data_IF_779969572446
#
_entry.id   IF_779969572446
#
_cell.length_a   1.000
_cell.length_b   1.000
_cell.length_c   1.000
_cell.angle_alpha   90.00
_cell.angle_beta   90.00
_cell.angle_gamma   90.00
#
_symmetry.space_group_name_H-M   'P 1'
#
loop_
_entity.id
_entity.type
_entity.pdbx_description
1 polymer ?
#
# COMPACT_ATOMS: atom_id res chain seq x y z
N UNK A 1 -20.54 -9.39 -27.26
CA UNK A 1 -19.48 -10.39 -27.09
C UNK A 1 -20.03 -11.26 -26.41
N UNK A 2 -20.20 -12.66 -26.51
CA UNK A 2 -20.41 -13.24 -25.54
C UNK A 2 -19.36 -13.97 -24.74
N UNK A 3 -19.89 -13.50 -23.03
CA UNK A 3 -18.73 -14.36 -22.02
C UNK A 3 -18.55 -15.91 -22.16
N UNK A 4 -16.95 -15.91 -21.93
CA UNK A 4 -16.27 -17.10 -21.52
C UNK A 4 -16.14 -17.38 -20.07
N UNK A 5 -16.19 -18.33 -20.04
CA UNK A 5 -15.72 -18.79 -18.42
C UNK A 5 -13.95 -18.43 -18.57
N UNK A 6 -14.23 -17.88 -17.15
CA UNK A 6 -12.42 -17.78 -16.40
C UNK A 6 -11.69 -18.91 -16.09
N UNK A 7 -10.48 -19.25 -16.37
CA UNK A 7 -9.61 -20.56 -16.47
C UNK A 7 -8.47 -20.02 -16.24
N UNK A 8 -8.29 -20.93 -14.73
CA UNK A 8 -7.06 -20.50 -13.99
C UNK A 8 -5.88 -21.72 -14.41
N UNK A 9 -4.75 -21.44 -14.99
CA UNK A 9 -3.85 -22.85 -14.90
C UNK A 9 -2.95 -22.91 -14.16
N UNK A 10 -2.74 -23.65 -12.81
CA UNK A 10 -2.18 -23.73 -11.12
C UNK A 10 -1.00 -24.53 -11.64
N UNK A 11 0.12 -24.00 -11.11
CA UNK A 11 1.17 -25.19 -11.04
C UNK A 11 1.80 -24.58 -9.67
N UNK A 12 1.91 -25.97 -8.67
CA UNK A 12 2.46 -25.85 -7.29
C UNK A 12 3.93 -26.79 -6.95
N UNK A 13 4.39 -26.30 -6.27
CA UNK A 13 5.49 -27.69 -5.60
C UNK A 13 5.72 -27.35 -4.19
N UNK A 14 5.48 -28.20 -3.68
CA UNK A 14 5.55 -27.95 -2.14
C UNK A 14 6.92 -29.06 -1.25
N UNK A 15 7.29 -28.61 -0.35
CA UNK A 15 8.34 -29.65 0.40
C UNK A 15 7.78 -29.26 1.95
N UNK A 16 7.15 -30.64 2.62
CA UNK A 16 6.63 -30.58 4.02
C UNK A 16 7.86 -31.58 4.87
N UNK A 17 8.81 -30.78 5.44
CA UNK A 17 9.54 -31.29 6.59
C UNK A 17 9.55 -31.46 8.10
N UNK A 18 9.18 -32.76 8.73
CA UNK A 18 9.58 -33.20 9.70
C UNK A 18 10.73 -33.75 10.77
N UNK A 19 11.68 -32.90 11.17
CA UNK A 19 12.83 -33.12 11.89
C UNK A 19 12.48 -33.31 13.67
N UNK A 20 13.53 -33.87 14.16
CA UNK A 20 13.79 -33.80 15.64
C UNK A 20 12.85 -34.27 16.37
N UNK A 21 12.37 -35.43 15.76
CA UNK A 21 10.57 -36.38 16.14
C UNK A 21 9.75 -35.13 15.85
N UNK A 22 9.52 -34.40 15.14
CA UNK A 22 8.72 -33.56 14.78
C UNK A 22 8.97 -31.91 15.68
N UNK A 23 10.00 -31.93 16.65
CA UNK A 23 10.20 -30.86 17.10
C UNK A 23 10.50 -29.50 15.94
N UNK A 24 10.48 -30.04 14.56
CA UNK A 24 10.73 -29.05 13.89
C UNK A 24 10.32 -29.45 13.17
N UNK A 25 8.80 -29.11 12.47
CA UNK A 25 7.97 -28.51 10.90
C UNK A 25 8.55 -27.45 10.37
N UNK A 26 9.10 -28.04 8.93
CA UNK A 26 8.88 -26.96 8.06
C UNK A 26 8.27 -26.95 6.55
N UNK A 27 7.69 -26.10 5.98
CA UNK A 27 6.69 -25.57 4.69
C UNK A 27 7.00 -25.15 4.04
N UNK A 28 7.35 -25.32 2.65
CA UNK A 28 7.74 -24.68 1.92
C UNK A 28 6.96 -24.57 0.50
N UNK A 29 6.57 -23.90 -0.22
CA UNK A 29 5.35 -23.64 -0.86
C UNK A 29 5.83 -22.72 -1.89
N UNK A 30 6.40 -23.29 -3.52
CA UNK A 30 6.03 -22.39 -4.37
C UNK A 30 4.98 -22.29 -5.35
N UNK A 31 4.18 -21.26 -5.98
CA UNK A 31 2.95 -21.38 -6.70
C UNK A 31 3.09 -20.43 -8.24
N UNK A 32 2.63 -20.89 -9.13
CA UNK A 32 2.33 -20.12 -10.06
C UNK A 32 0.67 -20.01 -10.80
N UNK A 33 0.27 -19.06 -10.69
CA UNK A 33 -1.44 -18.91 -11.43
C UNK A 33 -1.54 -18.11 -12.35
N UNK A 34 -1.92 -18.72 -13.52
CA UNK A 34 -2.38 -17.46 -14.59
C UNK A 34 -3.73 -18.01 -14.90
N UNK A 35 -4.58 -16.92 -14.44
CA UNK A 35 -6.01 -16.59 -14.56
C UNK A 35 -5.86 -15.89 -16.39
N UNK A 36 -6.76 -16.27 -17.31
CA UNK A 36 -7.38 -16.51 -18.39
C UNK A 36 -8.41 -15.89 -18.44
N UNK A 37 -8.58 -14.97 -19.58
CA UNK A 37 -10.37 -14.92 -19.80
C UNK A 37 -11.08 -14.04 -19.01
N UNK A 38 -10.34 -13.25 -17.60
CA UNK A 38 -10.63 -12.58 -16.70
C UNK A 38 -11.71 -11.74 -16.53
N UNK A 39 -13.01 -12.07 -15.70
CA UNK A 39 -14.55 -11.61 -16.09
C UNK A 39 -13.87 -10.00 -15.56
N UNK A 40 -14.20 -8.76 -15.74
CA UNK A 40 -14.19 -7.26 -15.71
C UNK A 40 -15.26 -6.72 -15.92
N UNK A 41 -15.21 -5.44 -14.87
CA UNK A 41 -16.39 -4.42 -15.45
C UNK A 41 -15.44 -3.41 -15.71
N UNK A 42 -14.75 -2.83 -17.08
CA UNK A 42 -14.23 -1.84 -17.25
C UNK A 42 -15.12 -0.71 -17.66
N UNK A 43 -15.07 0.68 -17.33
CA UNK A 43 -15.48 1.35 -17.22
C UNK A 43 -15.58 1.61 -18.62
N UNK A 44 -16.75 2.24 -19.28
CA UNK A 44 -16.78 2.09 -21.26
C UNK A 44 -17.40 3.79 -21.06
N UNK A 45 -17.50 4.34 -22.16
CA UNK A 45 -17.50 5.30 -22.56
C UNK A 45 -19.37 5.74 -22.35
N UNK A 46 -19.38 6.98 -21.63
CA UNK A 46 -20.89 7.23 -21.37
C UNK A 46 -21.75 7.46 -22.93
N UNK A 47 -21.39 7.58 -24.01
CA UNK A 47 -22.02 7.09 -25.25
C UNK A 47 -22.93 6.21 -25.69
N UNK A 48 -22.28 5.14 -25.34
CA UNK A 48 -22.38 3.79 -25.34
C UNK A 48 -24.05 3.06 -24.64
N UNK A 49 -24.35 4.27 -23.43
CA UNK A 49 -25.55 4.37 -22.57
C UNK A 49 -25.38 3.78 -21.25
N UNK A 50 -23.83 2.69 -20.95
CA UNK A 50 -23.36 1.76 -19.95
C UNK A 50 -22.27 2.68 -19.15
N UNK A 51 -22.58 2.75 -18.01
CA UNK A 51 -20.80 3.14 -17.47
C UNK A 51 -20.01 1.84 -17.10
N UNK A 52 -20.68 0.89 -17.08
CA UNK A 52 -19.75 -0.56 -16.66
C UNK A 52 -20.12 -1.57 -17.69
N UNK A 53 -20.00 -2.91 -18.01
CA UNK A 53 -19.86 -3.44 -18.89
C UNK A 53 -19.04 -4.87 -18.67
N UNK A 54 -19.20 -5.94 -18.40
CA UNK A 54 -19.41 -7.30 -17.34
C UNK A 54 -18.31 -7.66 -19.72
N UNK A 55 -16.99 -8.31 -19.48
CA UNK A 55 -15.80 -8.65 -20.40
C UNK A 55 -15.25 -8.92 -19.84
N UNK A 56 -14.94 -10.33 -20.91
CA UNK A 56 -13.34 -10.98 -20.41
C UNK A 56 -12.51 -9.79 -20.83
N UNK A 57 -11.47 -9.47 -20.06
CA UNK A 57 -10.72 -8.12 -20.24
C UNK A 57 -9.07 -8.20 -19.96
N UNK A 58 -8.92 -10.00 -19.58
CA UNK A 58 -7.40 -9.79 -19.11
C UNK A 58 -6.88 -10.89 -18.62
N UNK A 59 -5.79 -11.09 -19.05
CA UNK A 59 -4.89 -12.53 -18.28
C UNK A 59 -3.74 -11.91 -17.21
N UNK A 60 -3.93 -12.64 -16.20
CA UNK A 60 -3.25 -12.23 -14.84
C UNK A 60 -2.68 -13.36 -14.42
N UNK A 61 -0.64 -13.03 -14.36
CA UNK A 61 0.05 -14.03 -14.22
C UNK A 61 -0.03 -13.68 -12.53
N UNK A 62 0.09 -14.89 -11.40
CA UNK A 62 0.55 -14.58 -10.32
C UNK A 62 1.55 -16.03 -9.63
N UNK A 63 2.71 -15.56 -9.06
CA UNK A 63 3.56 -16.35 -8.70
C UNK A 63 3.94 -15.76 -7.29
N UNK A 64 4.04 -16.92 -6.21
CA UNK A 64 4.71 -16.66 -4.94
C UNK A 64 4.94 -17.97 -4.58
N UNK A 65 5.78 -17.20 -3.68
CA UNK A 65 6.50 -18.52 -2.16
C UNK A 65 6.11 -18.10 -0.61
N UNK A 66 5.69 -19.18 -0.63
CA UNK A 66 5.22 -19.68 0.88
C UNK A 66 5.98 -20.17 2.09
N UNK A 67 6.16 -19.89 3.05
CA UNK A 67 7.01 -20.93 4.15
C UNK A 67 5.99 -20.40 5.88
N UNK A 68 6.55 -21.75 5.98
CA UNK A 68 5.95 -22.08 6.97
C UNK A 68 6.88 -22.57 8.14
N UNK A 69 7.13 -22.36 9.52
CA UNK A 69 8.52 -23.11 10.10
C UNK A 69 7.77 -22.75 11.60
N UNK A 70 7.30 -24.71 11.99
CA UNK A 70 7.11 -24.45 13.77
C UNK A 70 8.03 -25.05 14.09
N UNK A 71 8.71 -24.76 15.50
CA UNK A 71 9.63 -25.48 16.61
C UNK A 71 9.09 -24.83 17.93
N UNK A 72 9.76 -26.14 18.55
CA UNK A 72 9.35 -26.12 19.94
C UNK A 72 11.09 -26.40 20.62
N UNK A 73 11.35 -25.13 20.62
CA UNK A 73 12.87 -25.57 21.02
C UNK A 73 12.93 -26.03 22.52
N UNK A 74 12.25 -25.57 23.55
CA UNK A 74 12.34 -26.21 24.78
C UNK A 74 11.17 -26.98 25.42
N UNK A 75 11.09 -27.85 25.45
CA UNK A 75 9.90 -28.99 25.83
C UNK A 75 10.37 -29.62 27.23
N UNK A 76 9.75 -29.64 28.13
CA UNK A 76 10.44 -30.35 29.55
C UNK A 76 9.19 -30.42 30.04
N UNK A 77 9.16 -31.15 31.42
CA UNK A 77 7.98 -30.91 32.46
C UNK A 77 7.20 -29.85 33.15
N UNK A 78 7.88 -29.01 33.07
CA UNK A 78 7.22 -27.74 33.76
C UNK A 78 7.05 -26.49 32.92
N UNK A 79 8.06 -26.67 31.75
CA UNK A 79 8.27 -25.64 30.54
C UNK A 79 7.76 -25.66 29.44
N UNK A 80 7.47 -25.13 28.53
CA UNK A 80 7.32 -25.42 26.78
C UNK A 80 7.32 -24.17 26.12
N UNK A 81 8.43 -23.99 25.19
CA UNK A 81 8.27 -22.94 24.35
C UNK A 81 8.02 -23.56 22.82
N UNK A 82 6.67 -23.24 22.11
CA UNK A 82 6.47 -23.13 20.97
C UNK A 82 6.67 -21.52 20.29
N UNK A 83 6.93 -21.90 18.84
CA UNK A 83 7.30 -20.99 17.94
C UNK A 83 6.82 -21.23 16.44
N UNK A 84 6.26 -20.23 16.14
CA UNK A 84 5.55 -20.41 14.87
C UNK A 84 5.72 -19.49 13.80
N UNK A 85 6.36 -19.43 12.83
CA UNK A 85 6.89 -18.16 11.80
C UNK A 85 5.82 -18.47 10.90
N UNK A 86 5.71 -17.37 10.09
CA UNK A 86 4.65 -17.80 9.02
C UNK A 86 5.72 -16.67 7.74
N UNK A 87 6.03 -16.58 6.44
CA UNK A 87 6.27 -15.71 5.52
C UNK A 87 5.79 -16.46 4.36
N UNK A 88 5.26 -15.13 4.07
CA UNK A 88 4.80 -15.22 2.47
C UNK A 88 4.71 -13.95 1.15
N UNK A 89 5.18 -14.25 0.07
CA UNK A 89 5.65 -13.18 -0.77
C UNK A 89 4.89 -13.22 -2.05
N UNK A 90 4.07 -12.58 -2.65
CA UNK A 90 3.61 -12.70 -4.04
C UNK A 90 4.20 -11.67 -5.16
N UNK A 91 3.86 -11.42 -5.96
CA UNK A 91 4.03 -11.05 -7.47
C UNK A 91 2.61 -10.71 -8.74
N UNK A 92 1.56 -10.35 -8.92
CA UNK A 92 0.40 -10.08 -9.15
C UNK A 92 0.91 -9.50 -10.88
N UNK A 93 1.28 -9.77 -11.95
CA UNK A 93 1.41 -9.09 -12.89
C UNK A 93 0.34 -9.28 -14.21
N UNK A 94 -0.14 -8.05 -15.02
CA UNK A 94 -1.05 -8.15 -15.83
C UNK A 94 -0.37 -8.30 -17.26
N UNK A 95 -0.31 -9.86 -17.51
CA UNK A 95 0.08 -9.57 -18.69
C UNK A 95 -1.09 -9.21 -20.51
N UNK A 96 -1.70 -9.52 -20.18
CA UNK A 96 -2.42 -8.72 -21.10
C UNK A 96 -4.24 -8.02 -20.55
N UNK A 97 -4.52 -7.49 -21.06
CA UNK A 97 -5.97 -6.61 -20.93
C UNK A 97 -6.70 -6.74 -22.66
N UNK A 98 -7.97 -6.00 -22.98
CA UNK A 98 -8.47 -5.87 -23.94
C UNK A 98 -7.74 -5.06 -24.83
N UNK A 99 -7.94 -4.90 -26.01
CA UNK A 99 -6.99 -4.20 -26.97
C UNK A 99 -7.51 -2.77 -27.01
N UNK A 100 -6.57 -1.68 -26.70
CA UNK A 100 -6.88 -0.52 -26.18
C UNK A 100 -7.67 -0.10 -24.67
N UNK A 101 -7.39 -0.90 -23.97
CA UNK A 101 -7.56 -1.28 -22.81
C UNK A 101 -6.10 -1.01 -21.67
N UNK A 102 -5.95 0.08 -21.37
CA UNK A 102 -4.29 0.32 -20.65
C UNK A 102 -4.38 0.26 -19.37
N UNK A 103 -5.28 0.84 -18.70
CA UNK A 103 -5.40 0.66 -17.15
C UNK A 103 -7.06 0.46 -16.90
N UNK A 104 -7.00 -0.85 -15.80
CA UNK A 104 -8.00 -1.05 -15.21
C UNK A 104 -8.32 -0.46 -13.65
N UNK A 105 -9.37 0.61 -13.64
CA UNK A 105 -9.13 0.86 -12.42
C UNK A 105 -10.23 0.00 -11.11
N UNK A 106 -9.61 -0.62 -10.25
CA UNK A 106 -9.75 -1.24 -9.45
C UNK A 106 -11.25 -1.01 -8.36
N UNK A 107 -11.25 0.52 -8.27
CA UNK A 107 -12.09 1.43 -7.36
C UNK A 107 -12.41 2.56 -7.90
N UNK A 108 -13.71 3.20 -7.94
CA UNK A 108 -13.91 4.70 -7.94
C UNK A 108 -13.44 5.24 -6.92
N UNK A 109 -12.44 4.62 -5.77
CA UNK A 109 -12.33 5.70 -5.23
C UNK A 109 -10.92 6.25 -5.66
N UNK A 110 -10.92 7.56 -5.57
CA UNK A 110 -9.99 8.84 -5.94
C UNK A 110 -9.59 9.59 -4.99
N UNK A 111 -7.95 9.70 -4.55
CA UNK A 111 -7.90 10.52 -3.28
C UNK A 111 -6.24 11.59 -3.87
N UNK A 112 -6.71 12.41 -4.12
CA UNK A 112 -5.88 13.65 -4.68
C UNK A 112 -6.05 13.02 -6.20
N UNK A 113 -5.05 12.96 -6.92
CA UNK A 113 -4.53 12.19 -7.97
C UNK A 113 -4.24 10.68 -8.02
N UNK A 114 -4.40 10.10 -7.16
CA UNK A 114 -4.20 8.83 -7.01
C UNK A 114 -5.41 7.86 -7.05
N UNK A 115 -5.56 7.25 -7.52
CA UNK A 115 -6.03 5.30 -7.54
C UNK A 115 -5.56 3.75 -7.54
N UNK A 116 -5.75 3.14 -7.07
CA UNK A 116 -5.95 1.87 -7.01
C UNK A 116 -6.20 1.24 -8.70
N UNK A 117 -5.39 0.75 -8.86
CA UNK A 117 -5.65 0.24 -10.73
C UNK A 117 -4.64 -0.97 -10.88
N UNK A 118 -4.82 -1.56 -11.90
CA UNK A 118 -3.83 -2.22 -12.67
C UNK A 118 -3.47 -1.87 -14.05
N UNK A 119 -2.27 -1.79 -14.63
CA UNK A 119 -1.66 -1.66 -15.95
C UNK A 119 -1.68 -2.56 -16.85
N UNK A 120 -1.76 -2.23 -17.74
CA UNK A 120 -1.32 -3.28 -19.04
C UNK A 120 -0.01 -3.43 -19.17
N UNK A 121 0.28 -4.77 -18.77
CA UNK A 121 1.67 -5.41 -18.83
C UNK A 121 2.59 -4.97 -18.22
N UNK A 122 1.96 -4.67 -16.72
CA UNK A 122 2.24 -3.88 -15.28
C UNK A 122 1.79 -4.35 -14.37
N UNK A 123 1.84 -3.71 -12.86
CA UNK A 123 1.55 -4.71 -11.87
C UNK A 123 0.00 -4.56 -11.66
N UNK A 124 -0.20 -5.73 -10.95
CA UNK A 124 -1.39 -5.85 -11.02
C UNK A 124 -2.24 -5.17 -9.92
N UNK A 125 -1.83 -4.84 -8.80
CA UNK A 125 -1.37 -3.97 -7.41
C UNK A 125 -0.87 -2.68 -7.68
N UNK A 126 -1.23 -1.98 -8.36
CA UNK A 126 -0.26 -0.84 -8.75
C UNK A 126 -1.38 0.20 -8.40
N UNK A 127 -0.63 1.49 -8.19
CA UNK A 127 -1.68 3.11 -7.97
C UNK A 127 -1.11 3.50 -9.35
N UNK A 128 -2.31 4.32 -9.44
CA UNK A 128 -2.01 5.31 -10.67
C UNK A 128 -2.17 6.44 -10.12
N UNK A 129 -1.26 7.39 -10.97
CA UNK A 129 -1.27 8.77 -10.55
C UNK A 129 -0.45 9.96 -11.47
N UNK A 130 -1.03 10.92 -11.27
CA UNK A 130 0.12 12.38 -12.29
C UNK A 130 1.27 12.10 -11.85
N UNK A 131 2.05 12.87 -12.59
CA UNK A 131 3.41 12.77 -12.42
C UNK A 131 3.86 14.21 -13.27
N UNK A 132 5.15 14.94 -12.44
CA UNK A 132 5.67 16.08 -13.43
C UNK A 132 6.22 15.84 -14.54
N UNK A 133 5.82 16.48 -15.64
CA UNK A 133 6.60 16.52 -17.09
C UNK A 133 8.00 16.66 -16.94
N UNK A 134 8.78 15.63 -17.69
CA UNK A 134 10.12 15.22 -17.99
C UNK A 134 10.68 15.81 -19.37
N UNK A 135 11.74 16.56 -19.62
CA UNK A 135 12.12 16.56 -20.72
C UNK A 135 12.84 15.28 -21.27
N UNK A 136 13.56 14.95 -22.26
CA UNK A 136 14.02 13.42 -22.72
C UNK A 136 15.40 13.33 -21.52
N UNK A 137 16.25 14.51 -21.37
CA UNK A 137 17.24 14.41 -19.66
C UNK A 137 17.10 14.46 -18.47
N UNK A 138 15.65 14.46 -18.50
CA UNK A 138 14.86 14.12 -17.12
C UNK A 138 14.86 15.78 -16.22
N UNK A 139 15.23 17.15 -17.08
CA UNK A 139 14.51 17.99 -16.45
C UNK A 139 13.50 17.97 -16.38
N UNK A 140 12.87 18.82 -15.26
CA UNK A 140 11.34 19.17 -15.35
C UNK A 140 11.36 20.63 -16.22
N UNK A 141 9.76 20.47 -16.69
CA UNK A 141 9.61 20.61 -17.68
C UNK A 141 8.45 22.25 -17.00
N UNK A 142 8.79 23.51 -17.07
CA UNK A 142 8.85 24.50 -16.66
C UNK A 142 7.43 25.34 -17.41
N UNK A 143 6.34 25.77 -16.50
CA UNK A 143 5.39 26.40 -17.17
C UNK A 143 6.32 28.06 -17.38
N UNK A 144 5.70 28.78 -18.72
CA UNK A 144 7.05 29.71 -19.13
C UNK A 144 6.98 30.91 -18.42
N UNK A 145 5.77 31.08 -17.64
CA UNK A 145 5.65 32.32 -16.85
C UNK A 145 5.40 32.23 -15.66
N UNK A 146 5.24 30.95 -15.01
CA UNK A 146 5.70 31.02 -13.41
C UNK A 146 6.74 30.11 -12.80
N UNK A 147 6.98 29.55 -13.98
CA UNK A 147 8.65 28.84 -13.88
C UNK A 147 7.75 27.11 -12.77
N UNK A 148 6.57 27.25 -12.59
CA UNK A 148 6.20 25.73 -11.96
C UNK A 148 6.38 24.71 -12.84
N UNK A 149 6.66 23.65 -12.21
CA UNK A 149 6.30 22.46 -12.84
C UNK A 149 5.28 21.71 -13.25
N UNK A 150 4.94 21.49 -14.64
CA UNK A 150 3.68 20.98 -15.32
C UNK A 150 3.73 19.48 -15.04
N UNK A 151 2.59 18.97 -15.73
CA UNK A 151 2.28 17.86 -16.18
C UNK A 151 1.59 17.13 -17.22
N UNK A 152 1.25 16.21 -17.79
CA UNK A 152 0.59 15.70 -18.72
C UNK A 152 -0.77 15.73 -18.47
N UNK A 153 -1.91 16.54 -17.86
CA UNK A 153 -3.12 16.16 -17.37
C UNK A 153 -3.74 15.19 -18.06
N UNK A 154 -3.25 14.49 -19.03
CA UNK A 154 -4.17 13.27 -19.40
C UNK A 154 -3.87 11.99 -19.29
N UNK A 155 -2.32 11.60 -19.36
CA UNK A 155 -1.95 10.86 -19.35
C UNK A 155 -1.81 10.15 -17.43
N UNK A 156 -2.32 9.47 -17.44
CA UNK A 156 -1.97 8.59 -16.07
C UNK A 156 -1.19 7.78 -16.17
N UNK A 157 -0.07 7.55 -14.81
CA UNK A 157 1.06 6.38 -14.79
C UNK A 157 1.04 5.86 -13.73
N UNK A 158 1.89 4.40 -13.98
CA UNK A 158 1.79 3.40 -12.72
C UNK A 158 3.15 4.09 -11.83
N UNK A 159 2.74 4.62 -10.53
CA UNK A 159 3.34 5.72 -9.38
C UNK A 159 3.88 4.69 -8.31
N UNK A 160 3.40 3.52 -8.40
CA UNK A 160 3.58 2.45 -6.91
C UNK A 160 2.95 1.43 -7.54
N UNK A 161 3.25 0.31 -6.65
CA UNK A 161 3.12 -0.80 -6.08
C UNK A 161 2.66 -1.25 -4.87
N UNK A 162 1.38 -1.72 -4.89
CA UNK A 162 1.06 -1.99 -3.23
C UNK A 162 1.51 -3.28 -3.09
N UNK A 163 1.42 -3.77 -3.80
CA UNK A 163 1.90 -5.86 -3.08
C UNK A 163 3.74 -5.62 -2.38
N UNK A 164 3.22 -6.15 -0.81
CA UNK A 164 4.50 -6.32 -0.67
C UNK A 164 5.12 -7.26 -1.01
N UNK A 165 6.42 -7.25 -0.63
CA UNK A 165 7.89 -7.51 -1.21
C UNK A 165 7.86 -9.12 -0.47
N UNK A 166 7.21 -9.07 1.03
CA UNK A 166 7.09 -10.47 2.23
C UNK A 166 6.16 -9.86 2.97
N UNK A 167 5.43 -10.49 2.99
CA UNK A 167 4.36 -10.32 4.92
C UNK A 167 4.41 -11.99 5.71
N UNK A 168 4.12 -11.72 6.95
CA UNK A 168 3.47 -13.01 7.69
C UNK A 168 3.83 -12.42 9.20
N UNK A 169 3.88 -13.58 10.09
CA UNK A 169 3.91 -13.36 11.08
C UNK A 169 4.33 -14.21 12.57
N UNK A 170 5.02 -14.14 13.34
CA UNK A 170 5.65 -14.59 14.22
C UNK A 170 5.04 -15.02 15.68
N UNK A 171 4.56 -15.85 15.99
CA UNK A 171 3.27 -16.75 16.66
C UNK A 171 4.66 -17.28 18.04
N UNK A 172 5.06 -16.70 19.31
CA UNK A 172 5.47 -16.93 20.32
C UNK A 172 4.50 -17.73 21.62
N UNK A 173 4.30 -18.91 21.91
CA UNK A 173 3.89 -19.54 22.80
C UNK A 173 5.26 -20.16 24.28
N UNK A 174 4.50 -19.52 25.31
CA UNK A 174 5.22 -20.17 26.51
C UNK A 174 4.18 -20.93 27.21
N UNK A 175 4.55 -21.49 27.48
CA UNK A 175 3.46 -22.65 28.96
C UNK A 175 4.69 -22.80 29.94
N UNK A 176 4.44 -22.15 31.37
CA UNK A 176 4.73 -22.58 32.64
C UNK A 176 4.12 -23.01 33.56
N UNK A 177 3.94 -24.21 34.04
CA UNK A 177 2.76 -25.06 34.86
C UNK A 177 1.81 -24.72 34.58
N UNK A 178 0.98 -23.78 35.28
CA UNK A 178 -0.13 -23.17 35.03
C UNK A 178 -0.43 -22.10 34.17
N UNK A 179 0.69 -21.70 34.08
CA UNK A 179 0.65 -19.54 32.96
C UNK A 179 1.02 -20.17 31.46
N UNK A 180 0.25 -19.50 30.59
CA UNK A 180 0.54 -19.57 29.22
C UNK A 180 0.55 -18.04 28.96
N UNK A 181 1.46 -17.95 28.01
CA UNK A 181 2.08 -16.69 27.53
C UNK A 181 2.20 -17.10 26.20
N UNK A 182 1.79 -15.90 25.45
CA UNK A 182 1.52 -16.19 24.25
C UNK A 182 1.47 -14.77 23.26
N UNK A 183 2.28 -14.40 22.56
CA UNK A 183 2.25 -13.16 21.26
C UNK A 183 2.88 -13.25 20.14
N UNK A 184 2.18 -12.66 19.18
CA UNK A 184 1.83 -12.60 17.71
C UNK A 184 2.43 -11.42 17.58
N UNK A 185 3.33 -11.36 16.81
CA UNK A 185 3.71 -10.09 15.57
C UNK A 185 3.66 -10.58 14.07
N UNK A 186 3.15 -9.64 14.05
CA UNK A 186 2.83 -9.19 12.47
C UNK A 186 3.76 -8.27 11.88
N UNK A 187 4.43 -8.41 10.60
CA UNK A 187 5.40 -7.89 9.58
C UNK A 187 4.98 -7.48 8.58
N UNK A 188 5.10 -6.74 7.54
CA UNK A 188 4.86 -6.11 6.44
C UNK A 188 6.32 -5.83 5.88
N UNK A 189 6.73 -6.55 4.95
CA UNK A 189 8.34 -5.83 3.95
C UNK A 189 7.72 -5.64 2.71
N UNK A 190 7.83 -3.94 2.21
CA UNK A 190 7.69 -3.03 1.02
C UNK A 190 5.99 -3.25 1.05
N UNK A 191 5.75 -2.87 -0.33
CA UNK A 191 4.00 -2.37 -0.69
C UNK A 191 4.67 -0.81 -0.31
N UNK A 192 3.91 0.01 -1.83
CA UNK A 192 4.01 1.16 -1.08
C UNK A 192 2.43 1.46 -0.91
N UNK A 193 2.36 2.69 -0.76
CA UNK A 193 1.18 3.27 -0.15
C UNK A 193 0.58 4.84 -0.25
N UNK A 194 -0.03 5.01 -0.94
CA UNK A 194 -0.29 6.56 -1.34
C UNK A 194 -0.64 7.14 0.14
N UNK A 195 0.02 8.41 0.62
CA UNK A 195 -0.46 9.08 1.66
C UNK A 195 -1.63 10.38 1.36
N UNK A 196 -2.52 10.10 1.48
CA UNK A 196 -3.74 11.13 0.74
C UNK A 196 -4.02 12.13 1.87
N UNK A 197 -3.69 11.37 3.16
CA UNK A 197 -3.50 12.42 4.29
C UNK A 197 -2.64 13.56 4.07
N UNK A 198 -1.63 13.40 4.01
CA UNK A 198 -0.45 14.07 3.68
C UNK A 198 -0.94 15.21 2.66
N UNK A 199 -1.29 14.07 1.52
CA UNK A 199 -1.98 15.36 0.12
C UNK A 199 -2.36 16.62 0.11
N UNK A 200 -3.78 16.04 1.28
CA UNK A 200 -4.51 17.55 1.70
C UNK A 200 -4.13 18.51 2.72
N UNK A 201 -3.51 17.50 3.21
CA UNK A 201 -2.76 18.43 4.45
C UNK A 201 -1.36 19.56 3.85
N UNK A 202 -0.82 19.08 2.91
CA UNK A 202 -0.24 19.91 1.82
C UNK A 202 -0.95 20.43 1.37
N UNK A 203 -2.07 20.29 0.92
CA UNK A 203 -3.15 21.32 -0.62
C UNK A 203 -3.47 22.57 0.59
N UNK A 204 -3.70 22.19 2.04
CA UNK A 204 -4.39 23.25 2.31
C UNK A 204 -3.39 24.04 3.60
N UNK A 205 -2.06 23.67 3.13
CA UNK A 205 -0.98 24.57 3.92
C UNK A 205 -0.33 23.95 5.40
N UNK A 206 -1.05 22.91 5.74
CA UNK A 206 -0.62 22.60 7.41
C UNK A 206 0.29 21.35 7.27
N UNK A 207 0.61 20.75 6.29
CA UNK A 207 1.35 19.52 6.10
C UNK A 207 2.99 20.09 6.92
N UNK A 208 3.63 19.11 7.92
CA UNK A 208 4.71 19.46 8.14
C UNK A 208 5.96 19.86 6.75
N UNK A 209 5.35 19.08 5.71
CA UNK A 209 6.55 19.37 4.37
C UNK A 209 6.22 20.44 3.71
N UNK A 210 5.51 21.20 4.37
CA UNK A 210 4.88 23.04 3.21
C UNK A 210 5.71 24.05 4.64
N UNK A 211 6.08 23.52 5.58
CA UNK A 211 6.56 24.76 6.55
C UNK A 211 7.49 25.99 6.08
N UNK A 212 8.57 25.23 5.50
CA UNK A 212 9.35 26.51 4.66
C UNK A 212 8.31 27.10 3.76
N UNK A 213 8.28 28.28 3.83
CA UNK A 213 7.37 29.11 2.80
C UNK A 213 8.24 30.23 2.64
N UNK A 214 9.65 30.81 2.94
CA UNK A 214 10.44 31.41 2.70
C UNK A 214 11.05 32.15 1.55
N UNK A 215 11.23 30.89 1.14
CA UNK A 215 11.53 30.79 -0.59
C UNK A 215 11.57 30.06 -1.14
N UNK A 216 11.58 29.87 -2.66
CA UNK A 216 11.18 28.98 -3.51
C UNK A 216 12.19 28.74 -4.73
N UNK A 217 13.46 27.45 -4.80
CA UNK A 217 14.00 27.51 -6.14
C UNK A 217 13.50 26.39 -6.93
N UNK A 218 13.54 26.78 -8.32
CA UNK A 218 12.68 25.47 -9.07
C UNK A 218 13.52 25.47 -10.67
N UNK A 219 14.26 23.94 -10.38
CA UNK A 219 15.32 24.38 -12.05
C UNK A 219 14.59 23.48 -12.86
N UNK A 220 14.59 23.80 -13.91
CA UNK A 220 14.02 22.77 -15.46
C UNK A 220 14.04 23.46 -16.43
N UNK A 221 13.59 23.21 -17.70
CA UNK A 221 13.60 23.57 -18.58
C UNK A 221 12.56 24.57 -19.03
N UNK A 222 12.29 25.06 -20.15
CA UNK A 222 10.40 25.28 -20.37
C UNK A 222 10.29 24.97 -21.91
N UNK A 223 9.80 24.06 -22.59
CA UNK A 223 9.28 24.25 -23.85
C UNK A 223 9.37 25.31 -24.43
N UNK A 224 9.85 25.01 -25.82
CA UNK A 224 9.92 26.22 -26.95
C UNK A 224 8.98 26.29 -27.89
N UNK A 225 8.97 24.72 -28.36
CA UNK A 225 8.14 24.82 -29.88
C UNK A 225 8.21 23.22 -29.56
N UNK A 226 8.06 22.81 -30.96
CA UNK A 226 7.62 21.58 -31.10
C UNK A 226 8.76 21.31 -33.07
N UNK A 227 9.37 20.29 -33.02
CA UNK A 227 9.77 19.96 -34.65
C UNK A 227 9.56 18.35 -34.85
N UNK A 228 9.11 18.17 -35.96
CA UNK A 228 8.73 17.19 -36.87
C UNK A 228 10.00 16.42 -36.67
N UNK A 229 10.06 14.73 -36.43
CA UNK A 229 10.82 13.60 -36.41
C UNK A 229 10.49 13.08 -37.78
N UNK A 230 11.86 12.53 -38.08
CA UNK A 230 11.61 11.18 -39.72
C UNK A 230 10.97 10.58 -40.14
N UNK A 231 9.89 10.15 -38.75
CA UNK A 231 8.90 9.31 -38.85
C UNK A 231 7.77 9.82 -38.70
N UNK A 232 7.46 11.12 -38.67
CA UNK A 232 6.39 12.16 -38.82
C UNK A 232 5.72 12.53 -37.35
N UNK A 233 6.75 11.88 -36.54
CA UNK A 233 6.82 12.24 -34.91
C UNK A 233 6.76 13.31 -34.39
N UNK A 234 5.84 14.11 -33.54
CA UNK A 234 6.32 15.45 -33.00
C UNK A 234 7.34 15.59 -31.69
N UNK A 235 8.13 16.24 -32.16
CA UNK A 235 9.29 16.46 -31.16
C UNK A 235 9.58 17.39 -30.40
N UNK A 236 9.26 17.82 -28.85
CA UNK A 236 9.18 18.81 -28.66
C UNK A 236 10.41 19.41 -28.27
N UNK A 237 10.52 21.34 -28.39
CA UNK A 237 12.10 21.50 -28.15
C UNK A 237 11.61 22.56 -26.83
N UNK A 238 13.02 22.44 -26.20
CA UNK A 238 13.21 22.56 -25.33
C UNK A 238 14.30 24.06 -24.82
N UNK A 239 14.48 25.12 -23.95
CA UNK A 239 15.48 26.23 -23.77
C UNK A 239 16.92 25.35 -22.54
N UNK A 240 17.26 26.12 -22.51
CA UNK A 240 18.59 25.50 -21.82
C UNK A 240 18.12 25.64 -20.45
N UNK A 241 18.84 24.93 -19.49
CA UNK A 241 18.36 25.04 -18.13
C UNK A 241 17.78 26.21 -17.61
N UNK A 242 16.92 26.32 -16.95
CA UNK A 242 16.81 27.81 -15.98
C UNK A 242 16.14 27.63 -14.57
N UNK A 243 16.66 28.11 -13.66
CA UNK A 243 16.02 28.40 -12.23
C UNK A 243 14.92 29.72 -12.26
N UNK A 244 14.11 29.62 -11.53
CA UNK A 244 12.89 30.67 -11.18
C UNK A 244 13.16 30.37 -9.31
N UNK A 245 13.39 32.49 -9.06
CA UNK A 245 13.50 31.83 -7.38
C UNK A 245 12.59 33.02 -7.24
N UNK A 246 11.99 32.66 -5.87
CA UNK A 246 10.77 33.39 -5.38
C UNK A 246 10.93 33.79 -3.96
N UNK A 247 10.28 34.75 -3.35
CA UNK A 247 10.90 35.17 -1.90
C UNK A 247 9.68 36.15 -1.29
N UNK A 248 9.16 35.74 -0.10
CA UNK A 248 8.48 36.43 0.86
C UNK A 248 8.59 37.67 0.87
N UNK A 249 7.75 38.79 0.86
CA UNK A 249 7.89 40.01 0.70
C UNK A 249 7.94 40.76 -0.55
N UNK A 250 8.28 39.53 -1.88
CA UNK A 250 9.07 40.30 -3.26
C UNK A 250 7.54 40.14 -4.02
N UNK A 251 7.05 40.58 -5.34
CA UNK A 251 6.58 41.02 -6.18
C UNK A 251 7.42 40.48 -7.53
N UNK A 252 6.53 39.73 -8.22
CA UNK A 252 6.62 39.06 -9.69
C UNK A 252 6.17 39.06 -10.85
N UNK A 253 6.14 39.42 -11.75
CA UNK A 253 5.54 39.41 -13.14
C UNK A 253 5.15 37.88 -13.77
N UNK A 254 3.84 37.22 -13.56
CA UNK A 254 3.35 36.16 -13.90
C UNK A 254 2.94 36.55 -14.93
N UNK A 255 3.17 36.28 -16.68
CA UNK A 255 1.98 37.15 -17.39
C UNK A 255 1.90 38.09 -17.52
N UNK A 256 0.66 38.33 -17.38
CA UNK A 256 -0.20 39.90 -17.70
C UNK A 256 -0.26 40.48 -16.14
N UNK A 257 0.17 39.40 -14.60
CA UNK A 257 0.04 39.63 -13.44
C UNK A 257 0.81 40.30 -12.75
N UNK A 258 0.84 40.68 -11.95
CA UNK A 258 2.18 40.86 -10.61
C UNK A 258 1.63 40.43 -9.47
N UNK A 259 2.35 39.30 -9.06
CA UNK A 259 1.91 38.49 -8.08
C UNK A 259 3.23 38.46 -6.34
N UNK A 260 2.80 38.58 -5.51
CA UNK A 260 3.47 38.49 -4.87
C UNK A 260 4.15 36.86 -4.40
N UNK A 261 5.25 37.29 -3.76
CA UNK A 261 6.14 35.32 -3.75
C UNK A 261 5.38 34.87 -2.67
N UNK A 262 4.53 34.86 -1.81
CA UNK A 262 4.01 34.53 -0.74
C UNK A 262 2.91 33.43 -1.55
N UNK A 263 2.16 34.62 -2.30
CA UNK A 263 1.16 33.80 -3.30
C UNK A 263 1.63 32.78 -4.22
N UNK A 264 2.73 32.88 -4.70
CA UNK A 264 3.45 32.18 -5.75
C UNK A 264 3.70 30.55 -4.96
N UNK A 265 4.79 31.28 -3.79
CA UNK A 265 5.18 29.85 -3.04
C UNK A 265 3.77 29.07 -2.46
N UNK A 266 2.99 29.73 -1.88
CA UNK A 266 1.82 29.09 -1.36
C UNK A 266 0.72 27.97 -2.01
N UNK A 267 0.45 29.13 -3.30
CA UNK A 267 -0.77 28.55 -4.19
C UNK A 267 -0.25 27.87 -5.47
N UNK A 268 0.73 28.62 -6.24
CA UNK A 268 1.55 27.92 -7.32
C UNK A 268 1.54 27.11 -6.94
N UNK A 269 3.06 26.51 -6.24
CA UNK A 269 3.64 25.60 -5.73
C UNK A 269 3.21 24.98 -4.55
N UNK A 270 2.80 25.11 -3.52
CA UNK A 270 2.29 24.06 -2.42
C UNK A 270 0.80 23.62 -2.78
N UNK A 271 0.21 24.28 -3.43
CA UNK A 271 -1.44 24.25 -3.15
C UNK A 271 -1.35 23.22 -4.56
N UNK A 272 -0.74 23.76 -6.04
CA UNK A 272 -1.00 23.34 -7.06
C UNK A 272 0.13 22.41 -7.60
N UNK A 273 1.11 22.89 -7.85
CA UNK A 273 2.02 22.36 -8.99
C UNK A 273 2.89 21.00 -7.80
N UNK A 274 3.14 21.21 -6.91
CA UNK A 274 3.56 20.41 -6.20
C UNK A 274 3.05 18.85 -5.94
N UNK A 275 1.59 18.99 -6.19
CA UNK A 275 0.44 18.15 -5.74
C UNK A 275 0.54 17.40 -7.42
N UNK A 276 1.08 17.67 -8.57
CA UNK A 276 0.70 17.02 -10.17
C UNK A 276 1.83 15.96 -9.54
N UNK A 277 2.79 15.66 -8.56
CA UNK A 277 3.66 14.77 -8.41
C UNK A 277 2.88 13.65 -7.56
N UNK A 278 2.35 12.82 -7.90
CA UNK A 278 1.93 12.18 -7.10
C UNK A 278 2.63 11.26 -6.21
N UNK A 279 3.65 10.96 -6.60
CA UNK A 279 4.99 9.95 -6.20
C UNK A 279 5.34 11.02 -4.80
N UNK A 280 5.18 12.07 -4.68
CA UNK A 280 5.81 12.85 -3.26
C UNK A 280 4.73 12.84 -2.43
N UNK A 281 3.68 11.65 -2.37
CA UNK A 281 2.70 10.90 -1.47
C UNK A 281 2.92 9.30 -1.34
N UNK A 282 4.03 8.97 -1.85
CA UNK A 282 4.18 7.65 -1.85
C UNK A 282 5.27 7.29 -1.02
N UNK A 283 4.82 6.02 -0.45
CA UNK A 283 5.89 5.88 1.40
C UNK A 283 6.24 4.10 0.64
N UNK A 284 7.03 3.64 0.41
CA UNK A 284 7.43 2.55 0.54
C UNK A 284 7.67 1.52 1.87
N UNK A 285 6.68 0.41 2.61
CA UNK A 285 5.95 0.63 3.42
C UNK A 285 6.67 -0.72 4.27
N UNK A 286 7.13 -0.79 5.50
CA UNK A 286 7.83 -1.57 6.11
C UNK A 286 7.27 -1.62 7.65
N UNK A 287 6.69 -2.64 8.15
CA UNK A 287 5.76 -2.18 9.79
C UNK A 287 6.21 -3.65 10.39
N UNK A 288 6.41 -3.23 11.66
CA UNK A 288 6.29 -4.71 12.58
C UNK A 288 4.93 -4.14 13.81
N UNK A 289 4.08 -5.35 13.91
CA UNK A 289 2.88 -4.70 14.69
C UNK A 289 3.20 -6.01 15.71
N UNK A 290 2.96 -5.60 17.48
CA UNK A 290 2.31 -6.56 17.96
C UNK A 290 1.36 -6.68 18.01
N UNK A 291 0.20 -7.64 17.38
CA UNK A 291 -0.42 -7.77 17.49
C UNK A 291 -1.62 -8.70 18.01
N UNK A 292 -0.99 -9.21 19.08
CA UNK A 292 -1.78 -9.85 20.35
C UNK A 292 -0.95 -10.24 21.54
N UNK A 293 -0.87 -9.91 22.62
CA UNK A 293 -0.50 -10.69 24.00
C UNK A 293 -1.76 -11.43 24.85
N UNK A 294 -1.49 -12.53 25.26
CA UNK A 294 -2.40 -13.09 25.52
C UNK A 294 -1.52 -14.02 26.96
N UNK A 295 -1.96 -13.51 28.52
CA UNK A 295 -1.35 -14.43 29.63
C UNK A 295 -2.52 -14.64 29.71
N UNK A 296 -2.30 -16.22 30.33
CA UNK A 296 -3.24 -17.04 31.19
C UNK A 296 -2.78 -17.53 32.37
N UNK A 297 -3.39 -17.78 32.76
CA UNK A 297 -3.44 -18.77 34.54
C UNK A 297 -4.71 -19.89 34.97
N UNK A 298 -4.36 -20.54 34.63
CA UNK A 298 -5.14 -21.89 35.02
C UNK A 298 -5.19 -22.43 36.18
N UNK A 299 -6.57 -22.00 37.31
CA UNK A 299 -6.26 -22.63 38.65
C UNK A 299 -5.48 -24.34 38.83
N UNK A 300 -4.87 -24.48 39.71
CA UNK A 300 -4.46 -25.97 40.08
C UNK A 300 -5.28 -27.05 40.06
N UNK A 301 -5.41 -27.93 40.03
CA UNK A 301 -6.39 -29.37 40.71
C UNK A 301 -6.86 -29.39 41.63
N UNK A 302 -5.57 -29.26 42.44
CA UNK A 302 -5.22 -28.98 44.30
C UNK A 302 -6.25 -27.75 44.66
N UNK A 303 -6.36 -26.98 44.12
CA UNK A 303 -7.01 -25.71 44.37
C UNK A 303 -8.57 -25.45 44.34
N UNK A 304 -9.40 -26.50 43.24
CA UNK A 304 -10.84 -26.73 42.35
C UNK A 304 -11.14 -27.79 43.41
N UNK A 305 -10.45 -29.06 43.75
CA UNK A 305 -10.68 -29.84 44.47
C UNK A 305 -12.26 -28.92 45.90
N UNK A 306 -11.25 -27.56 46.14
CA UNK A 306 -12.19 -27.32 47.49
C UNK A 306 -13.20 -26.19 46.95
N UNK A 307 -13.42 -26.20 45.51
CA UNK A 307 -14.28 -25.11 45.21
C UNK A 307 -15.18 -26.63 44.53
N UNK A 308 -16.71 -27.05 45.49
CA UNK A 308 -17.77 -27.73 44.90
C UNK A 308 -18.53 -27.24 43.72
N UNK A 309 -18.23 -28.27 42.27
CA UNK A 309 -19.03 -27.83 41.38
C UNK A 309 -18.32 -26.97 40.56
N UNK A 310 -17.03 -26.98 40.49
CA UNK A 310 -16.46 -26.24 39.54
C UNK A 310 -14.99 -27.15 39.16
N UNK A 311 -15.23 -27.42 38.05
CA UNK A 311 -14.18 -28.54 37.23
C UNK A 311 -12.91 -27.82 36.87
N UNK A 312 -13.41 -26.50 36.44
CA UNK A 312 -11.80 -25.36 36.17
C UNK A 312 -12.36 -23.91 35.73
N UNK A 313 -11.14 -22.88 36.06
CA UNK A 313 -10.88 -22.05 36.22
C UNK A 313 -10.17 -21.34 35.75
N UNK A 314 -10.05 -20.49 34.47
CA UNK A 314 -8.84 -19.64 33.73
C UNK A 314 -9.31 -18.31 33.53
N UNK A 315 -8.16 -17.28 34.25
CA UNK A 315 -8.10 -15.93 34.07
C UNK A 315 -7.21 -15.75 33.08
N UNK A 316 -7.87 -14.71 32.48
CA UNK A 316 -7.19 -14.46 30.84
C UNK A 316 -7.03 -12.68 30.65
N UNK A 317 -6.07 -12.43 30.55
CA UNK A 317 -5.64 -10.73 29.85
C UNK A 317 -5.33 -10.88 28.64
N UNK A 318 -5.59 -10.25 28.05
CA UNK A 318 -5.11 -9.94 26.37
C UNK A 318 -4.81 -8.67 26.22
N UNK A 319 -4.31 -8.20 25.22
CA UNK A 319 -3.63 -6.51 24.91
C UNK A 319 -3.98 -6.77 23.76
N UNK A 320 -4.23 -6.44 22.53
CA UNK A 320 -4.91 -6.25 20.97
C UNK A 320 -3.88 -5.30 20.44
N UNK A 321 -3.20 -4.86 19.14
CA UNK A 321 -2.33 -3.67 18.73
C UNK A 321 -1.95 -2.90 19.63
N UNK A 322 -0.76 -3.51 20.49
CA UNK A 322 -0.26 -2.42 21.77
C UNK A 322 0.99 -1.61 21.22
N UNK A 323 1.56 -2.37 19.93
CA UNK A 323 2.75 -1.61 19.43
C UNK A 323 2.73 -1.42 17.99
N UNK A 324 3.24 -0.58 17.28
CA UNK A 324 3.28 -0.45 16.04
C UNK A 324 4.71 0.21 15.77
N UNK A 325 5.54 -0.26 15.25
CA UNK A 325 7.07 0.04 14.41
C UNK A 325 6.72 0.32 13.26
N UNK A 326 6.82 1.38 12.38
CA UNK A 326 6.76 1.56 10.86
C UNK A 326 7.89 2.76 10.25
N UNK A 327 7.95 3.00 9.03
CA UNK A 327 9.08 4.20 8.21
C UNK A 327 7.44 4.83 8.04
N UNK A 328 6.06 4.37 7.98
CA UNK A 328 5.16 5.30 7.68
C UNK A 328 4.84 6.17 8.93
N UNK A 329 4.56 7.69 7.86
CA UNK A 329 4.19 8.92 8.68
C UNK A 329 2.96 9.49 8.84
N UNK A 330 2.27 8.15 8.51
CA UNK A 330 0.64 8.53 8.63
C UNK A 330 0.28 7.80 10.20
N UNK A 331 -1.46 7.53 9.75
CA UNK A 331 -1.22 7.08 11.44
C UNK A 331 -1.39 5.84 11.59
N UNK A 332 -1.85 5.04 10.40
CA UNK A 332 -1.34 3.56 10.37
C UNK A 332 -1.33 3.16 8.80
N UNK A 333 -0.33 2.46 8.42
CA UNK A 333 0.27 1.71 7.33
C UNK A 333 -0.74 0.90 7.01
N UNK A 334 -1.55 0.13 7.36
CA UNK A 334 -3.09 -0.81 7.17
C UNK A 334 -4.30 0.22 6.96
N UNK A 335 -4.52 1.06 7.41
CA UNK A 335 -5.82 2.01 6.81
C UNK A 335 -5.80 2.14 4.62
N UNK A 336 -6.99 2.14 4.73
CA UNK A 336 -7.57 2.34 3.30
C UNK A 336 -8.67 2.78 2.96
N UNK A 337 -8.45 3.66 2.41
CA UNK A 337 -9.57 4.95 1.79
C UNK A 337 -11.08 4.27 1.08
N UNK A 338 -10.71 3.02 0.78
CA UNK A 338 -12.08 2.23 0.40
C UNK A 338 -12.20 1.44 1.42
N UNK A 339 -11.92 1.31 2.32
CA UNK A 339 -12.36 0.18 3.77
C UNK A 339 -12.85 -0.86 3.07
N UNK A 340 -13.63 -1.56 3.86
CA UNK A 340 -13.97 -2.76 3.79
C UNK A 340 -15.11 -3.16 3.02
N UNK A 341 -15.83 -2.28 2.41
CA UNK A 341 -16.76 -2.23 1.70
C UNK A 341 -16.88 -2.40 0.35
N UNK A 342 -15.33 -2.27 -0.53
CA UNK A 342 -14.82 -2.01 -1.61
C UNK A 342 -14.63 -3.35 -2.03
N UNK A 343 -14.98 -3.70 -3.39
CA UNK A 343 -14.71 -5.05 -4.02
C UNK A 343 -13.57 -5.32 -3.83
N UNK A 344 -13.28 -6.63 -2.60
CA UNK A 344 -11.91 -7.09 -3.27
C UNK A 344 -11.00 -6.32 -2.14
N UNK A 345 -9.89 -7.11 -1.47
CA UNK A 345 -8.60 -6.68 -0.94
C UNK A 345 -7.63 -5.71 -1.60
N UNK A 346 -8.05 -6.03 -3.39
CA UNK A 346 -7.15 -5.06 -4.41
C UNK A 346 -7.13 -3.88 -3.83
N UNK A 347 -7.90 -2.82 -3.60
CA UNK A 347 -8.27 -1.30 -3.36
C UNK A 347 -7.32 -0.83 -1.89
N UNK A 348 -6.47 -1.81 -0.91
CA UNK A 348 -5.83 -1.53 -0.28
C UNK A 348 -4.53 -0.56 -0.49
N UNK A 349 -3.74 0.26 0.16
CA UNK A 349 -2.55 1.20 -0.59
C UNK A 349 -3.36 2.31 -0.55
N UNK A 350 -3.96 2.91 -0.54
CA UNK A 350 -4.62 4.65 -0.34
C UNK A 350 -5.05 5.15 1.06
N UNK A 351 -4.10 6.06 1.58
CA UNK A 351 -4.57 6.44 2.94
C UNK A 351 -4.99 7.69 2.97
N UNK A 352 -6.57 7.91 3.25
CA UNK A 352 -7.23 9.06 3.18
C UNK A 352 -7.90 8.98 4.99
N UNK A 353 -7.74 9.69 6.25
CA UNK A 353 -8.23 9.60 7.19
C UNK A 353 -8.90 8.62 7.65
N UNK A 354 -8.05 7.48 7.39
CA UNK A 354 -8.69 6.10 7.98
C UNK A 354 -8.45 6.43 9.43
N UNK A 355 -9.30 5.92 10.08
CA UNK A 355 -9.50 5.01 11.65
C UNK A 355 -8.02 4.48 11.60
N UNK A 356 -7.00 4.67 12.88
CA UNK A 356 -6.79 3.40 12.77
C UNK A 356 -6.48 2.28 13.36
N UNK A 357 -5.80 0.89 13.58
CA UNK A 357 -5.82 -0.01 14.14
C UNK A 357 -6.05 0.32 15.85
N UNK A 358 -7.17 0.50 16.54
CA UNK A 358 -7.56 0.85 18.37
C UNK A 358 -6.38 -0.68 18.62
N UNK A 359 -5.75 0.19 19.70
CA UNK A 359 -5.18 -0.61 21.15
C UNK A 359 -6.13 -1.28 21.71
N UNK A 360 -6.47 -2.25 22.30
CA UNK A 360 -7.37 -2.55 23.19
C UNK A 360 -6.82 -3.97 24.64
N UNK A 361 -7.75 -3.79 25.24
CA UNK A 361 -7.26 -4.61 26.51
C UNK A 361 -8.54 -5.27 27.34
N UNK A 362 -8.93 -6.80 27.31
CA UNK A 362 -9.45 -7.61 27.92
C UNK A 362 -8.95 -8.56 28.78
N UNK A 363 -10.12 -8.41 29.85
CA UNK A 363 -9.67 -9.78 31.10
C UNK A 363 -10.92 -10.89 30.54
N UNK A 364 -10.76 -11.22 30.88
CA UNK A 364 -11.57 -12.85 30.36
C UNK A 364 -11.45 -14.07 31.89
N UNK A 365 -12.75 -14.34 32.38
CA UNK A 365 -12.65 -15.59 33.37
C UNK A 365 -13.24 -16.59 32.75
N UNK A 366 -13.14 -17.77 32.70
CA UNK A 366 -13.84 -19.19 32.20
C UNK A 366 -13.82 -20.12 33.35
N UNK A 367 -15.08 -20.46 33.54
CA UNK A 367 -15.45 -21.64 34.82
C UNK A 367 -15.94 -22.63 33.88
N UNK A 368 -15.74 -23.71 33.92
CA UNK A 368 -16.23 -24.98 33.91
C UNK A 368 -16.69 -25.79 34.82
N UNK A 369 -18.03 -25.80 34.94
CA UNK A 369 -18.65 -26.62 35.89
C UNK A 369 -18.95 -28.39 35.81
#
# INVERSE_FOLDING_TARGET
>A
RELVPEITESREFGVDLRLFNSNLGLELTYYENKSINQLMQPRTSQATGYILMWTNAGTINNKGLEFSAKFSPIENRDFRWDVTLNASGNRGKVDDLLPGLEILYVTDVQVGNAKAASFNQGNFMAISGSKWLRSPEGHLVLNPDSGMPTSDGLVTHEIGNREPKMFGGLNNEFQYKNWNLSFLLDYRIGGDIYNGTDYYMTNNGISARSQDRDKLSITGVVKTGETTGPGGEIIPTYSEVKTFYYEVGKMYEIGSQTVSGEHIINNYYWQNAYNLESRNYMVNTNWLRLRNVSLSYTLPTEVLTRLRGIKGVTATFTGTNLFLWTNYKGMDPETSAAGSGAIGSSSVGIDYNGIPALAGVSFGLNVTI
#
